data_IF_311780788092
#
_entry.id   IF_311780788092
#
_cell.length_a   1.000
_cell.length_b   1.000
_cell.length_c   1.000
_cell.angle_alpha   90.00
_cell.angle_beta   90.00
_cell.angle_gamma   90.00
#
_symmetry.space_group_name_H-M   'P 1'
#
loop_
_entity.id
_entity.type
_entity.pdbx_description
1 polymer ?
#
# COMPACT_ATOMS: atom_id res chain seq x y z
N UNK A 1 12.22 1.00 3.56
CA UNK A 1 11.02 0.61 4.63
C UNK A 1 10.67 -0.60 5.34
N UNK A 2 10.89 -1.63 4.16
CA UNK A 2 10.22 -2.94 4.60
C UNK A 2 11.88 -3.72 5.08
N UNK A 3 12.75 -2.99 4.19
CA UNK A 3 14.43 -4.05 4.15
C UNK A 3 14.49 -3.31 5.93
N UNK A 4 14.85 -1.92 5.83
CA UNK A 4 15.36 -1.43 7.72
C UNK A 4 14.13 -2.64 8.60
N UNK A 5 12.99 -2.41 9.11
CA UNK A 5 12.16 -3.06 9.88
C UNK A 5 12.22 -5.06 10.01
N UNK A 6 12.73 -5.50 8.48
CA UNK A 6 13.67 -6.49 8.83
C UNK A 6 14.92 -7.28 8.97
N UNK A 7 15.45 -6.27 9.09
CA UNK A 7 16.90 -5.85 9.16
C UNK A 7 16.85 -6.09 11.01
N UNK A 8 15.92 -5.13 11.39
CA UNK A 8 15.87 -4.76 12.97
C UNK A 8 15.20 -6.17 12.86
N UNK A 9 14.28 -6.82 12.71
CA UNK A 9 13.67 -8.13 13.60
C UNK A 9 14.58 -8.88 13.67
N UNK A 10 15.71 -8.97 12.43
CA UNK A 10 16.56 -10.43 12.42
C UNK A 10 17.93 -10.00 13.27
N UNK A 11 18.00 -9.16 13.72
CA UNK A 11 18.74 -8.33 14.75
C UNK A 11 18.50 -8.39 15.91
N UNK A 12 17.44 -8.27 16.47
CA UNK A 12 16.56 -8.48 17.42
C UNK A 12 16.30 -9.71 18.00
N UNK A 13 16.73 -10.61 17.11
CA UNK A 13 16.17 -12.19 17.71
C UNK A 13 14.84 -12.12 18.28
N UNK A 14 14.27 -11.42 18.38
CA UNK A 14 12.32 -11.38 18.37
C UNK A 14 11.53 -12.37 17.50
N UNK A 15 12.12 -13.41 17.72
CA UNK A 15 11.16 -14.28 16.15
C UNK A 15 10.27 -14.74 16.43
N UNK A 16 8.84 -14.81 15.92
CA UNK A 16 7.56 -14.60 16.53
C UNK A 16 7.54 -16.27 16.43
N UNK A 17 7.13 -16.28 17.92
CA UNK A 17 6.67 -17.59 18.00
C UNK A 17 4.65 -17.71 18.32
N UNK A 18 4.24 -18.83 18.58
CA UNK A 18 2.58 -19.06 18.57
C UNK A 18 1.72 -18.21 19.39
N UNK A 19 1.18 -17.35 18.90
CA UNK A 19 0.47 -16.19 19.89
C UNK A 19 1.22 -14.93 19.55
N UNK A 20 1.92 -14.51 18.89
CA UNK A 20 2.16 -13.12 18.49
C UNK A 20 1.78 -12.65 17.36
N UNK A 21 0.81 -11.59 17.35
CA UNK A 21 0.46 -10.41 16.31
C UNK A 21 1.45 -10.01 15.44
N UNK A 22 1.54 -10.21 14.31
CA UNK A 22 2.20 -10.34 12.91
C UNK A 22 2.52 -8.18 13.65
N UNK A 23 1.40 -7.73 13.87
CA UNK A 23 1.60 -5.77 13.47
C UNK A 23 2.44 -6.09 15.14
N UNK A 24 2.34 -6.45 15.79
CA UNK A 24 3.06 -5.99 17.33
C UNK A 24 4.53 -6.53 17.36
N UNK A 25 4.74 -6.84 16.06
CA UNK A 25 6.33 -8.13 15.96
C UNK A 25 7.46 -6.91 16.02
N UNK A 26 7.03 -5.75 14.88
CA UNK A 26 8.46 -4.43 14.64
C UNK A 26 8.11 -3.99 15.90
N UNK A 27 7.50 -3.55 16.91
CA UNK A 27 7.13 -3.05 18.14
C UNK A 27 7.91 -3.29 19.19
N UNK A 28 7.98 -4.85 19.18
CA UNK A 28 8.61 -5.36 20.43
C UNK A 28 10.39 -5.45 20.21
N UNK A 29 10.42 -5.89 18.97
CA UNK A 29 12.02 -5.88 17.69
C UNK A 29 12.72 -4.56 18.12
N UNK A 30 11.84 -3.10 17.97
CA UNK A 30 12.46 -2.01 17.97
C UNK A 30 12.96 -1.61 19.49
N UNK A 31 11.74 -2.07 20.38
CA UNK A 31 11.90 -2.02 21.90
C UNK A 31 13.65 -2.24 22.59
N UNK A 32 13.41 -3.84 21.95
CA UNK A 32 14.69 -4.72 22.41
C UNK A 32 15.87 -3.91 22.27
N UNK A 33 16.12 -3.37 21.08
CA UNK A 33 17.10 -2.88 20.51
C UNK A 33 17.67 -1.65 20.40
N UNK A 34 16.37 -0.48 21.03
CA UNK A 34 16.53 0.66 21.22
C UNK A 34 16.03 1.40 22.68
N UNK A 35 15.99 1.82 23.19
CA UNK A 35 15.24 2.23 24.13
C UNK A 35 14.50 3.38 24.01
N UNK A 36 13.00 3.21 24.27
CA UNK A 36 12.16 4.28 23.27
C UNK A 36 11.63 3.89 22.05
N UNK A 37 12.01 2.91 21.52
CA UNK A 37 11.50 2.36 20.26
C UNK A 37 10.80 1.80 19.81
N UNK A 38 10.43 1.56 20.57
CA UNK A 38 8.45 1.10 20.81
C UNK A 38 7.67 2.15 20.62
N UNK A 39 7.81 3.93 21.03
CA UNK A 39 7.05 4.94 20.78
C UNK A 39 7.40 5.49 19.65
N UNK A 40 8.43 5.32 19.31
CA UNK A 40 9.60 6.39 17.43
C UNK A 40 8.16 5.23 16.91
N UNK A 41 8.24 3.48 17.01
CA UNK A 41 7.38 2.67 16.21
C UNK A 41 5.82 2.84 15.92
N UNK A 42 4.99 3.30 17.16
CA UNK A 42 3.95 3.38 16.58
C UNK A 42 3.45 4.79 16.36
N UNK A 43 4.40 5.97 16.58
CA UNK A 43 4.21 7.00 16.64
C UNK A 43 4.19 7.00 14.66
N UNK A 44 5.51 6.79 14.15
CA UNK A 44 5.32 6.14 12.42
C UNK A 44 4.64 5.48 12.12
N UNK A 45 3.96 4.01 12.57
CA UNK A 45 2.97 3.47 12.36
C UNK A 45 1.78 4.30 12.23
N UNK A 46 1.52 5.32 13.22
CA UNK A 46 0.45 5.71 13.09
C UNK A 46 -0.06 6.95 11.85
N UNK A 47 1.28 7.61 11.73
CA UNK A 47 1.14 8.26 10.34
C UNK A 47 1.36 7.87 9.22
N UNK A 48 1.47 6.11 8.94
CA UNK A 48 1.76 5.68 7.69
C UNK A 48 0.90 5.03 7.22
N UNK A 49 -0.49 4.37 8.43
CA UNK A 49 -1.55 3.55 8.75
C UNK A 49 -2.58 5.13 7.87
N UNK A 50 -2.28 6.35 8.41
CA UNK A 50 -3.00 7.45 8.29
C UNK A 50 -2.65 7.88 6.78
N UNK A 51 -1.68 7.98 5.98
CA UNK A 51 -1.15 7.96 4.90
C UNK A 51 -2.11 6.81 3.56
N UNK A 52 -2.03 5.47 4.65
CA UNK A 52 -2.26 4.70 3.65
C UNK A 52 -3.71 4.25 3.49
N UNK A 53 -4.61 4.82 4.29
CA UNK A 53 -6.06 5.04 4.51
C UNK A 53 -6.07 6.26 3.36
N UNK A 54 -5.70 7.72 3.16
CA UNK A 54 -6.24 8.66 2.68
C UNK A 54 -5.91 8.05 0.99
N UNK A 55 -4.44 7.42 0.80
CA UNK A 55 -4.70 6.97 -0.55
C UNK A 55 -5.41 5.59 -1.07
N UNK A 56 -6.03 4.81 -0.02
CA UNK A 56 -7.09 3.71 -0.90
C UNK A 56 -8.24 4.14 -0.79
N UNK A 57 -8.38 5.57 -0.11
CA UNK A 57 -9.68 6.51 0.29
C UNK A 57 -10.01 6.88 -1.17
N UNK A 58 -8.70 7.34 -1.59
CA UNK A 58 -8.81 8.70 -2.86
C UNK A 58 -8.93 7.34 -4.55
N UNK A 59 -8.21 6.29 -4.07
CA UNK A 59 -8.09 5.19 -5.45
C UNK A 59 -9.27 4.67 -5.00
N UNK A 60 -10.33 4.27 -4.62
CA UNK A 60 -11.67 3.71 -4.17
C UNK A 60 -12.35 4.87 -4.70
N UNK A 61 -12.41 6.29 -4.48
CA UNK A 61 -12.97 7.16 -5.31
C UNK A 61 -12.63 7.41 -6.33
N UNK A 62 -11.92 7.63 -7.13
CA UNK A 62 -11.82 7.24 -8.50
C UNK A 62 -11.99 6.04 -9.56
N UNK A 63 -11.81 4.69 -8.62
CA UNK A 63 -12.89 3.88 -9.55
C UNK A 63 -14.14 3.76 -9.49
N UNK A 64 -14.98 4.40 -7.87
CA UNK A 64 -16.55 4.89 -8.07
C UNK A 64 -16.63 5.69 -9.37
N UNK A 65 -15.92 7.07 -9.59
CA UNK A 65 -16.03 7.58 -10.60
C UNK A 65 -16.60 7.29 -11.80
N UNK A 66 -15.52 6.67 -11.96
CA UNK A 66 -15.56 5.70 -13.54
C UNK A 66 -16.45 5.16 -13.47
N UNK A 67 -17.30 3.79 -12.48
CA UNK A 67 -18.15 3.60 -12.71
C UNK A 67 -19.53 3.98 -12.53
N UNK A 68 -19.78 5.08 -11.76
CA UNK A 68 -21.27 5.65 -11.33
C UNK A 68 -21.16 7.64 -11.55
N UNK A 69 -19.88 7.58 -11.74
CA UNK A 69 -20.06 9.61 -12.11
C UNK A 69 -20.08 9.96 -11.23
N UNK A 70 -19.47 11.47 -11.62
CA UNK A 70 -19.08 12.30 -10.41
C UNK A 70 -20.05 12.36 -9.48
N UNK A 71 -21.37 12.18 -9.99
CA UNK A 71 -22.15 12.66 -8.53
C UNK A 71 -22.20 11.93 -7.14
N UNK A 72 -21.22 10.69 -7.07
CA UNK A 72 -21.04 9.51 -6.28
C UNK A 72 -19.66 9.64 -5.32
N UNK A 73 -19.19 11.02 -6.11
CA UNK A 73 -17.63 11.09 -4.88
C UNK A 73 -17.86 11.16 -3.72
N UNK A 74 -18.98 12.10 -3.62
CA UNK A 74 -19.31 12.65 -2.02
C UNK A 74 -19.57 11.28 -1.44
N UNK A 75 -20.91 10.62 -1.49
CA UNK A 75 -21.51 9.61 -0.51
C UNK A 75 -20.38 8.30 -0.73
N UNK A 76 -19.26 8.16 -1.24
CA UNK A 76 -18.08 7.53 -1.40
C UNK A 76 -17.45 7.51 -0.27
N UNK A 77 -16.73 8.84 -0.06
CA UNK A 77 -16.10 9.74 0.91
C UNK A 77 -16.95 9.31 2.35
N UNK A 78 -17.70 9.10 2.22
CA UNK A 78 -19.07 9.27 4.13
C UNK A 78 -18.96 7.45 4.42
N UNK A 79 -18.98 6.61 2.67
CA UNK A 79 -19.17 5.37 3.44
C UNK A 79 -18.13 4.98 3.82
N UNK A 80 -17.09 5.55 3.00
CA UNK A 80 -15.41 5.22 3.34
C UNK A 80 -14.99 5.23 4.74
N UNK A 81 -15.34 6.45 5.46
CA UNK A 81 -15.48 6.86 6.51
C UNK A 81 -15.85 5.56 7.63
N UNK A 82 -17.24 5.59 7.33
CA UNK A 82 -17.94 4.82 8.30
C UNK A 82 -17.53 3.42 8.07
N UNK A 83 -16.47 2.42 7.19
CA UNK A 83 -15.92 1.39 6.81
C UNK A 83 -14.92 1.38 7.70
N UNK A 84 -13.97 2.13 8.01
CA UNK A 84 -12.84 2.40 8.72
C UNK A 84 -13.28 1.70 10.32
N UNK A 85 -14.38 2.50 10.70
CA UNK A 85 -14.55 1.72 12.00
C UNK A 85 -15.23 -0.09 12.45
N UNK A 86 -15.83 -0.39 11.81
CA UNK A 86 -15.59 -2.29 11.92
C UNK A 86 -14.59 -2.75 11.45
N UNK A 87 -13.48 -1.89 10.55
CA UNK A 87 -12.77 -2.43 9.87
C UNK A 87 -11.77 -2.41 11.47
N UNK A 88 -11.60 -1.46 12.15
CA UNK A 88 -10.66 -2.09 12.89
C UNK A 88 -11.00 -2.19 14.42
N UNK A 89 -12.36 -3.60 13.83
CA UNK A 89 -12.53 -4.61 15.47
C UNK A 89 -12.79 -6.11 14.69
N UNK A 90 -12.32 -6.26 13.40
CA UNK A 90 -12.74 -7.53 12.46
C UNK A 90 -10.74 -7.56 12.99
N UNK A 91 -11.36 -9.04 13.09
CA UNK A 91 -9.34 -10.05 12.81
C UNK A 91 -8.67 -10.01 12.13
N UNK A 92 -6.98 -9.39 12.22
CA UNK A 92 -6.89 -8.86 11.47
C UNK A 92 -5.87 -10.00 10.06
N UNK A 93 -6.67 -11.39 10.61
CA UNK A 93 -6.20 -12.50 9.28
C UNK A 93 -7.25 -12.53 8.61
N UNK A 94 -8.45 -12.24 8.91
CA UNK A 94 -9.63 -12.18 8.10
C UNK A 94 -9.64 -10.99 7.17
N UNK A 95 -9.14 -9.56 7.43
CA UNK A 95 -9.02 -8.43 6.98
C UNK A 95 -8.25 -8.56 5.65
N UNK A 96 -6.96 -9.28 6.24
CA UNK A 96 -5.88 -9.81 5.50
C UNK A 96 -5.79 -10.15 3.90
N UNK A 97 -7.24 -11.99 4.51
CA UNK A 97 -7.63 -12.42 3.74
C UNK A 97 -8.44 -12.00 2.37
N UNK A 98 -9.12 -11.17 3.26
CA UNK A 98 -10.61 -10.48 1.96
C UNK A 98 -9.00 -9.65 1.06
N UNK A 99 -8.51 -8.46 1.96
CA UNK A 99 -7.50 -7.76 0.86
C UNK A 99 -6.97 -8.39 -0.23
N UNK A 100 -6.06 -9.61 -0.07
CA UNK A 100 -5.42 -11.23 -0.82
C UNK A 100 -6.81 -10.79 -1.85
N UNK A 101 -7.92 -11.40 -1.30
CA UNK A 101 -8.75 -11.61 -2.40
C UNK A 101 -9.40 -10.75 -3.76
N UNK A 102 -9.29 -9.89 -2.85
CA UNK A 102 -9.59 -8.29 -3.80
C UNK A 102 -9.10 -7.29 -4.51
N UNK A 103 -7.62 -8.08 -4.01
CA UNK A 103 -6.11 -7.16 -4.75
C UNK A 103 -5.95 -8.12 -5.75
N UNK A 104 -6.13 -9.42 -5.59
CA UNK A 104 -5.90 -10.29 -7.02
C UNK A 104 -6.90 -10.15 -7.84
N UNK A 105 -8.17 -9.96 -7.35
CA UNK A 105 -9.02 -9.94 -8.31
C UNK A 105 -8.92 -8.57 -9.41
N UNK A 106 -8.24 -7.21 -8.73
CA UNK A 106 -8.18 -6.05 -9.49
C UNK A 106 -6.28 -6.48 -10.02
N UNK A 107 -5.47 -6.94 -9.84
CA UNK A 107 -4.34 -7.10 -10.50
C UNK A 107 -4.77 -8.43 -11.96
N UNK A 108 -5.71 -9.02 -11.38
CA UNK A 108 -5.75 -10.01 -12.62
C UNK A 108 -5.94 -9.15 -13.81
N UNK A 109 -6.80 -8.55 -13.91
CA UNK A 109 -7.22 -7.92 -15.33
C UNK A 109 -6.43 -6.54 -16.07
N UNK A 110 -5.79 -5.93 -14.70
CA UNK A 110 -5.06 -4.70 -15.31
C UNK A 110 -3.48 -5.71 -15.63
N UNK A 111 -2.87 -6.47 -15.14
CA UNK A 111 -2.13 -7.33 -15.13
C UNK A 111 -2.11 -7.94 -17.14
N UNK A 112 -3.33 -8.14 -17.38
CA UNK A 112 -3.58 -8.69 -19.01
C UNK A 112 -3.90 -7.71 -19.72
N UNK A 113 -4.54 -6.46 -19.27
CA UNK A 113 -3.86 -5.26 -20.22
C UNK A 113 -3.07 -5.01 -20.10
N UNK A 114 -2.20 -4.86 -19.41
CA UNK A 114 -0.52 -3.96 -19.36
C UNK A 114 0.28 -5.26 -20.23
N UNK A 115 -0.08 -6.92 -20.54
CA UNK A 115 0.72 -7.58 -21.45
C UNK A 115 -0.13 -7.62 -23.09
N UNK A 116 -1.30 -7.23 -23.33
CA UNK A 116 -1.58 -7.06 -24.22
C UNK A 116 -1.28 -5.83 -24.52
N UNK A 117 -0.54 -4.55 -24.42
CA UNK A 117 -0.44 -3.42 -24.00
C UNK A 117 1.05 -2.67 -24.07
N UNK A 118 2.03 -4.30 -23.86
CA UNK A 118 3.18 -4.50 -24.15
C UNK A 118 4.13 -3.63 -25.10
N UNK A 119 3.42 -3.95 -26.22
CA UNK A 119 3.52 -3.52 -27.23
C UNK A 119 4.54 -1.79 -27.89
N UNK A 120 3.07 -1.06 -27.13
CA UNK A 120 2.69 -0.25 -27.63
C UNK A 120 3.48 0.72 -26.50
N UNK A 121 3.48 0.35 -25.17
CA UNK A 121 4.42 1.13 -24.17
C UNK A 121 5.67 1.35 -24.86
N UNK A 122 6.44 0.51 -25.11
CA UNK A 122 7.68 0.06 -25.66
C UNK A 122 8.01 0.89 -26.69
N UNK A 123 6.69 0.90 -27.47
CA UNK A 123 7.44 1.67 -29.01
C UNK A 123 7.08 3.41 -28.17
N UNK A 124 6.34 3.77 -27.77
CA UNK A 124 6.25 5.18 -26.64
C UNK A 124 7.39 5.09 -25.53
N UNK A 125 7.89 4.34 -25.19
CA UNK A 125 8.98 4.82 -24.42
C UNK A 125 10.51 4.89 -25.23
N UNK A 126 10.47 3.85 -26.59
CA UNK A 126 11.56 4.09 -27.48
C UNK A 126 11.60 5.33 -27.80
N UNK A 127 10.74 6.25 -28.31
CA UNK A 127 10.21 7.40 -28.52
C UNK A 127 10.28 8.62 -27.54
N UNK A 128 10.05 8.40 -26.64
CA UNK A 128 10.21 9.23 -25.45
C UNK A 128 11.69 9.44 -25.39
N UNK A 129 12.57 7.97 -25.32
CA UNK A 129 13.67 8.24 -24.76
C UNK A 129 14.63 9.09 -25.69
N UNK A 130 14.31 8.69 -27.21
CA UNK A 130 15.29 9.56 -28.40
C UNK A 130 14.60 11.13 -28.44
N UNK A 131 13.68 11.22 -27.61
CA UNK A 131 13.22 13.35 -27.50
C UNK A 131 14.08 13.35 -26.54
N UNK A 132 14.71 12.87 -25.66
CA UNK A 132 15.68 13.01 -24.44
C UNK A 132 16.68 12.95 -24.62
N UNK A 133 17.01 12.12 -25.30
CA UNK A 133 18.36 12.14 -26.31
C UNK A 133 18.41 13.07 -27.24
N UNK A 134 17.88 13.39 -27.82
CA UNK A 134 17.91 14.67 -28.98
C UNK A 134 18.05 16.13 -27.60
N UNK A 135 17.42 15.76 -26.83
CA UNK A 135 17.50 17.58 -26.48
C UNK A 135 18.89 17.81 -25.38
N UNK A 136 19.41 16.86 -25.03
CA UNK A 136 20.89 15.93 -24.35
C UNK A 136 21.80 16.64 -25.67
N UNK A 137 21.78 16.03 -26.74
CA UNK A 137 22.75 16.24 -27.51
C UNK A 137 23.00 18.03 -28.33
N UNK A 138 22.12 18.37 -27.78
CA UNK A 138 21.78 19.88 -28.02
C UNK A 138 22.54 20.87 -27.43
N UNK A 139 22.68 20.62 -26.00
CA UNK A 139 23.39 21.52 -25.21
C UNK A 139 24.71 20.70 -25.26
#
# INVERSE_FOLDING_TARGET
>A
VCTMTGLVLAVSGVMGGEGVSSACLPTKAFQALLPGGGLLVTISLTLFAFSTILAWGYYGEKCFEYLLGENWVVPYRVLFVFLIIPGSVLQVDTVWAIADISNAFMVLPNLIALLALYPAVREETDHFLKTVHKEIDVC
#
